data_IF_818355008889
#
_entry.id   IF_818355008889
#
_cell.length_a   1.000
_cell.length_b   1.000
_cell.length_c   1.000
_cell.angle_alpha   90.00
_cell.angle_beta   90.00
_cell.angle_gamma   90.00
#
_symmetry.space_group_name_H-M   'P 1'
#
loop_
_entity.id
_entity.type
_entity.pdbx_description
1 polymer ?
#
# COMPACT_ATOMS: atom_id res chain seq x y z
N UNK A 1 8.53 -2.56 8.16
CA UNK A 1 8.32 -2.59 6.83
C UNK A 1 7.70 -4.09 6.04
N UNK A 2 6.69 -4.10 5.26
CA UNK A 2 6.91 -5.93 4.81
C UNK A 2 6.73 -5.52 3.41
N UNK A 3 7.40 -6.60 2.65
CA UNK A 3 6.83 -7.08 0.92
C UNK A 3 6.56 -8.18 0.69
N UNK A 4 5.68 -7.78 -0.25
CA UNK A 4 4.85 -9.46 -0.83
C UNK A 4 4.16 -9.01 -2.11
N UNK A 5 4.34 -10.29 -2.98
CA UNK A 5 3.79 -9.70 -4.14
C UNK A 5 1.92 -9.66 -4.02
N UNK A 6 1.17 -10.51 -4.02
CA UNK A 6 -0.31 -10.53 -3.39
C UNK A 6 -0.88 -9.77 -2.27
N UNK A 7 -1.39 -8.83 -2.82
CA UNK A 7 -2.57 -7.37 -2.09
C UNK A 7 -3.41 -8.82 -1.04
N UNK A 8 -2.79 -8.42 0.28
CA UNK A 8 -3.69 -8.70 1.72
C UNK A 8 -5.13 -7.96 1.64
N UNK A 9 -4.68 -6.39 1.53
CA UNK A 9 -6.11 -5.51 0.98
C UNK A 9 -5.38 -4.80 -0.46
N UNK A 10 -6.40 -4.98 -1.52
CA UNK A 10 -6.61 -3.86 -2.57
C UNK A 10 -8.41 -4.10 -2.83
N UNK A 11 -8.68 -3.08 -3.41
CA UNK A 11 -10.17 -2.97 -3.94
C UNK A 11 -10.13 -3.20 -5.48
N UNK A 12 -8.95 -3.40 -5.73
CA UNK A 12 -9.02 -4.14 -7.58
C UNK A 12 -10.36 -4.79 -7.80
N UNK A 13 -11.50 -4.93 -8.58
CA UNK A 13 -12.03 -5.87 -9.12
C UNK A 13 -11.84 -6.93 -9.68
N UNK A 14 -10.37 -6.72 -10.53
CA UNK A 14 -10.07 -8.11 -10.92
C UNK A 14 -9.15 -9.57 -10.40
N UNK A 15 -8.47 -8.99 -8.99
CA UNK A 15 -7.97 -10.07 -8.35
C UNK A 15 -7.82 -9.59 -6.90
N UNK A 16 -7.68 -8.41 -6.89
CA UNK A 16 -8.46 -7.68 -4.79
C UNK A 16 -7.86 -8.38 -3.78
N UNK A 17 -8.44 -8.48 -3.15
CA UNK A 17 -7.70 -8.54 -1.60
C UNK A 17 -7.45 -10.15 -1.81
N UNK A 18 -5.99 -11.16 -1.37
CA UNK A 18 -5.74 -12.14 -0.91
C UNK A 18 -6.58 -12.33 0.92
N UNK A 19 -7.70 -12.61 0.89
CA UNK A 19 -8.27 -13.11 2.41
C UNK A 19 -7.24 -14.50 2.97
N UNK A 20 -7.08 -15.36 2.38
CA UNK A 20 -6.07 -16.70 2.93
C UNK A 20 -4.69 -16.08 3.37
N UNK A 21 -4.16 -15.22 2.26
CA UNK A 21 -2.75 -14.75 2.86
C UNK A 21 -2.95 -13.38 4.12
N UNK A 22 -4.11 -12.78 4.01
CA UNK A 22 -4.11 -11.94 5.29
C UNK A 22 -4.45 -13.07 6.29
N UNK A 23 -5.12 -13.55 6.59
CA UNK A 23 -5.17 -14.42 7.67
C UNK A 23 -3.76 -15.25 8.18
N UNK A 24 -3.04 -15.49 7.35
CA UNK A 24 -1.47 -15.83 7.53
C UNK A 24 -0.41 -14.76 8.38
N UNK A 25 -0.33 -13.70 7.53
CA UNK A 25 0.33 -12.80 7.72
C UNK A 25 0.44 -11.38 8.46
N UNK A 26 -1.32 -11.19 8.25
CA UNK A 26 -1.37 -9.64 9.06
C UNK A 26 -1.09 -10.09 10.69
N UNK A 27 -1.18 -10.99 11.33
CA UNK A 27 -1.09 -11.03 12.67
C UNK A 27 0.28 -11.16 12.63
N UNK A 28 1.36 -11.27 12.07
CA UNK A 28 2.35 -11.22 12.39
C UNK A 28 2.97 -10.01 12.16
N UNK A 29 2.22 -8.73 11.02
CA UNK A 29 2.29 -7.59 11.01
C UNK A 29 2.02 -7.06 12.07
N UNK A 30 0.85 -7.40 12.99
CA UNK A 30 0.76 -6.78 14.35
C UNK A 30 1.13 -6.93 15.21
N UNK A 31 1.95 -8.45 15.33
CA UNK A 31 2.74 -8.49 16.28
C UNK A 31 4.16 -8.34 16.32
N UNK A 32 4.91 -7.99 15.17
CA UNK A 32 6.17 -7.16 15.32
C UNK A 32 5.92 -5.73 14.72
N UNK A 33 4.93 -5.20 14.82
CA UNK A 33 5.32 -3.38 14.94
C UNK A 33 5.05 -2.83 13.23
N UNK A 34 4.45 -3.99 12.43
CA UNK A 34 4.53 -3.03 10.92
C UNK A 34 3.87 -2.08 11.10
N UNK A 35 4.60 -0.84 10.24
CA UNK A 35 3.81 0.25 9.95
C UNK A 35 3.39 0.42 8.68
N UNK A 36 4.06 -0.09 7.96
CA UNK A 36 3.69 -0.44 6.57
C UNK A 36 3.99 -1.29 5.79
N UNK A 37 2.97 -2.04 4.81
CA UNK A 37 3.36 -3.07 4.20
C UNK A 37 3.09 -3.08 2.63
N UNK A 38 3.52 -3.56 1.64
CA UNK A 38 3.78 -3.09 0.57
C UNK A 38 3.65 -4.09 -0.67
N UNK A 39 2.89 -4.23 -1.78
CA UNK A 39 2.13 -5.49 -2.47
C UNK A 39 2.35 -5.14 -4.29
N UNK A 40 2.53 -5.52 -4.90
CA UNK A 40 2.07 -5.53 -6.27
C UNK A 40 0.42 -6.11 -6.86
N UNK A 41 1.00 -6.82 -7.83
CA UNK A 41 0.26 -8.24 -8.50
C UNK A 41 -1.11 -7.65 -8.97
N UNK A 42 -1.96 -6.87 -8.41
CA UNK A 42 -2.92 -5.80 -9.58
C UNK A 42 -2.28 -4.70 -10.19
N UNK A 43 -2.65 -4.74 -11.43
CA UNK A 43 -1.63 -3.49 -11.75
C UNK A 43 -2.66 -2.10 -11.90
N UNK A 44 -2.75 -2.06 -10.89
CA UNK A 44 -3.12 -0.12 -10.38
C UNK A 44 -2.09 0.11 -9.21
N UNK A 45 -2.11 1.25 -9.18
CA UNK A 45 -1.72 2.06 -7.80
C UNK A 45 -2.65 1.73 -6.80
N UNK A 46 -2.45 1.48 -5.06
CA UNK A 46 -3.84 1.84 -4.47
C UNK A 46 -2.82 2.27 -3.06
N UNK A 47 -3.58 3.28 -2.20
CA UNK A 47 -3.13 3.25 -0.78
C UNK A 47 -4.78 3.23 0.12
N UNK A 48 -4.45 2.40 0.78
CA UNK A 48 -5.45 2.05 1.52
C UNK A 48 -5.57 2.86 2.84
N UNK A 49 -6.90 3.21 3.77
CA UNK A 49 -7.10 3.92 4.65
C UNK A 49 -5.93 2.37 5.73
N UNK A 50 -5.77 3.48 6.96
CA UNK A 50 -4.67 2.47 7.76
C UNK A 50 -6.03 1.28 8.48
N UNK A 51 -5.42 -0.14 8.13
CA UNK A 51 -6.17 -1.26 8.34
C UNK A 51 -5.22 -1.59 9.94
N UNK A 52 -5.96 -2.06 11.10
CA UNK A 52 -5.09 -2.10 12.05
C UNK A 52 -4.20 -1.30 12.48
N UNK A 53 -3.91 0.32 12.06
CA UNK A 53 -3.07 1.03 12.67
C UNK A 53 -2.12 0.69 11.36
N UNK A 54 -1.64 0.15 10.39
CA UNK A 54 -0.85 -0.42 9.39
C UNK A 54 -1.66 0.17 8.04
N UNK A 55 -0.38 1.18 7.23
CA UNK A 55 -0.80 1.37 6.10
C UNK A 55 -0.22 0.54 4.73
N UNK A 56 -1.28 0.30 4.20
CA UNK A 56 -0.98 -0.64 3.00
C UNK A 56 -0.91 0.07 1.52
N UNK A 57 -0.36 -0.53 0.83
CA UNK A 57 0.21 -0.20 -0.98
C UNK A 57 0.15 -1.02 -1.30
N UNK A 58 -0.58 -0.79 -2.82
CA UNK A 58 -0.66 -1.54 -3.91
C UNK A 58 0.05 -0.55 -4.81
N UNK A 59 1.47 -1.03 -5.11
CA UNK A 59 2.51 -0.26 -5.94
C UNK A 59 2.44 -1.47 -7.30
N UNK A 60 1.59 -1.99 -8.25
CA UNK A 60 1.69 -3.08 -9.34
C UNK A 60 1.50 -2.05 -10.61
N UNK A 61 0.89 -0.82 -10.74
CA UNK A 61 0.83 0.16 -11.59
C UNK A 61 2.33 0.53 -12.68
N UNK A 62 3.77 -0.70 -12.58
CA UNK A 62 4.90 -0.47 -13.03
C UNK A 62 5.05 -1.45 -14.15
N UNK A 63 3.63 -2.34 -14.24
CA UNK A 63 3.52 -3.60 -15.09
C UNK A 63 3.53 -3.59 -16.68
N UNK A 64 3.42 -1.89 -16.73
CA UNK A 64 3.07 -1.22 -18.34
C UNK A 64 1.39 -2.08 -18.99
N UNK A 65 0.97 -2.76 -18.27
CA UNK A 65 -0.06 -3.43 -18.70
C UNK A 65 -1.09 -3.12 -17.21
N UNK A 66 -1.60 -1.56 -17.29
CA UNK A 66 -2.75 -1.33 -16.60
C UNK A 66 -3.94 -1.66 -16.50
N UNK A 67 -5.00 -2.05 -15.51
CA UNK A 67 -6.12 -2.13 -15.18
C UNK A 67 -6.98 -1.03 -15.33
N UNK A 68 -7.28 -0.10 -16.39
CA UNK A 68 -8.21 0.77 -16.09
C UNK A 68 -9.33 0.82 -16.01
N UNK A 69 -9.85 1.67 -14.75
CA UNK A 69 -11.38 1.06 -14.05
C UNK A 69 -11.52 0.04 -12.82
N UNK A 70 -10.29 -0.41 -12.40
CA UNK A 70 -10.38 -2.02 -11.89
C UNK A 70 -10.57 -1.45 -10.47
N UNK A 71 -10.00 -0.31 -10.05
CA UNK A 71 -10.25 0.09 -8.64
C UNK A 71 -12.00 0.38 -8.33
N UNK A 72 -12.19 -0.19 -7.08
CA UNK A 72 -13.73 0.16 -6.66
C UNK A 72 -13.43 1.25 -5.52
N UNK A 73 -13.40 2.17 -6.34
CA UNK A 73 -13.14 3.62 -4.96
C UNK A 73 -14.30 3.71 -4.45
N UNK A 74 -15.18 2.73 -3.96
CA UNK A 74 -16.15 2.80 -2.91
C UNK A 74 -16.00 2.00 -1.53
N UNK A 75 -14.96 1.28 -2.00
CA UNK A 75 -14.48 0.15 -1.11
C UNK A 75 -14.47 1.10 0.68
N UNK A 76 -14.82 0.78 1.74
CA UNK A 76 -14.74 1.30 2.75
C UNK A 76 -13.21 1.36 2.97
N UNK A 77 -12.19 0.72 2.94
CA UNK A 77 -10.89 1.15 3.20
C UNK A 77 -10.16 1.46 1.67
N UNK A 78 -10.94 2.12 0.88
CA UNK A 78 -10.14 2.76 -0.26
C UNK A 78 -9.71 4.29 0.42
N UNK A 79 -8.42 5.31 0.24
CA UNK A 79 -8.25 6.48 0.30
C UNK A 79 -8.07 6.72 -1.17
N UNK A 80 -6.99 6.49 -1.53
CA UNK A 80 -6.27 7.09 -2.78
C UNK A 80 -6.07 5.91 -4.06
N UNK A 81 -6.38 6.51 -5.09
CA UNK A 81 -5.71 4.90 -6.29
C UNK A 81 -5.83 5.21 -7.65
N UNK A 82 -4.70 5.19 -8.64
CA UNK A 82 -4.14 4.97 -9.72
C UNK A 82 -4.23 4.20 -10.59
N UNK A 83 -5.26 4.02 -11.74
CA UNK A 83 -5.17 2.74 -12.65
C UNK A 83 -5.30 3.34 -13.81
N UNK A 84 -4.99 4.54 -14.11
CA UNK A 84 -5.18 5.32 -15.42
C UNK A 84 -3.70 5.41 -16.21
N UNK A 85 -2.38 5.41 -15.70
CA UNK A 85 -1.27 5.94 -16.27
C UNK A 85 0.02 5.31 -15.19
N UNK A 86 0.43 4.27 -15.59
CA UNK A 86 2.44 4.15 -14.85
C UNK A 86 2.05 4.97 -13.82
N UNK A 87 2.80 4.17 -12.65
CA UNK A 87 3.15 4.78 -11.81
C UNK A 87 4.39 4.06 -10.46
N UNK A 88 5.39 4.42 -10.06
CA UNK A 88 6.21 3.97 -9.20
C UNK A 88 5.56 4.81 -7.72
N UNK A 89 5.75 3.60 -6.45
CA UNK A 89 6.52 4.51 -5.10
C UNK A 89 7.59 4.67 -4.82
N UNK A 90 7.91 6.36 -4.75
CA UNK A 90 9.35 6.66 -4.31
C UNK A 90 9.20 6.68 -2.38
N UNK A 91 9.84 5.77 -1.80
CA UNK A 91 10.32 6.45 0.00
C UNK A 91 11.41 7.09 0.70
N UNK A 92 10.66 7.71 1.61
CA UNK A 92 12.53 8.28 2.42
C UNK A 92 11.90 7.88 3.09
N UNK A 93 12.86 7.15 4.00
CA UNK A 93 13.05 6.61 5.46
C UNK A 93 13.41 7.06 6.61
N UNK A 94 13.14 7.48 8.03
CA UNK A 94 13.77 8.36 9.10
C UNK A 94 13.63 7.43 10.02
N UNK A 95 14.32 7.39 11.17
CA UNK A 95 14.04 7.09 12.44
C UNK A 95 12.88 7.39 12.92
N UNK A 96 12.28 8.05 12.44
CA UNK A 96 10.83 8.78 12.79
C UNK A 96 9.72 8.43 12.02
N UNK A 97 9.74 8.52 10.47
CA UNK A 97 8.56 7.98 9.90
C UNK A 97 9.12 7.78 8.76
N UNK A 98 8.21 7.14 7.47
CA UNK A 98 8.26 6.85 6.08
C UNK A 98 7.75 8.07 5.57
N UNK A 99 8.34 8.92 4.95
CA UNK A 99 8.00 9.94 3.47
C UNK A 99 7.20 8.94 2.32
N UNK A 100 6.32 9.47 1.82
CA UNK A 100 5.91 8.50 0.28
C UNK A 100 5.37 9.59 -0.89
N UNK A 101 5.98 9.25 -1.85
CA UNK A 101 5.35 9.74 -2.87
C UNK A 101 5.12 8.90 -3.61
N UNK A 102 3.67 9.26 -4.70
CA UNK A 102 3.37 8.01 -5.64
C UNK A 102 3.80 8.78 -6.92
N UNK A 103 4.53 8.23 -7.51
CA UNK A 103 5.05 9.15 -9.09
C UNK A 103 4.55 8.39 -10.27
N UNK A 104 3.87 9.55 -11.25
CA UNK A 104 3.16 8.90 -12.66
C UNK A 104 4.60 9.10 -13.57
N UNK A 105 3.72 8.21 -14.99
CA UNK A 105 4.92 8.25 -16.12
C UNK A 105 5.02 9.64 -16.34
N UNK A 106 4.60 10.76 -16.17
CA UNK A 106 4.84 12.40 -16.63
C UNK A 106 5.90 12.49 -15.45
N UNK A 107 5.83 12.19 -14.90
CA UNK A 107 7.18 12.68 -13.33
C UNK A 107 6.22 13.17 -12.61
N UNK A 108 4.94 13.44 -12.46
CA UNK A 108 4.11 14.33 -11.64
C UNK A 108 3.33 13.42 -10.26
N UNK A 109 3.70 14.04 -8.94
CA UNK A 109 3.78 13.73 -7.45
C UNK A 109 1.65 13.58 -7.68
N UNK A 110 1.52 12.46 -7.71
CA UNK A 110 -0.22 12.65 -7.56
C UNK A 110 -0.49 11.88 -6.34
N UNK A 111 0.10 11.27 -5.30
CA UNK A 111 -0.45 10.87 -3.96
C UNK A 111 1.00 11.17 -3.38
N UNK A 112 0.76 11.39 -2.09
CA UNK A 112 2.30 12.09 -1.06
C UNK A 112 1.61 11.88 0.78
N UNK A 113 2.22 11.64 1.20
CA UNK A 113 2.12 11.47 2.98
C UNK A 113 3.68 10.97 3.18
N UNK A 114 3.00 10.99 5.06
CA UNK A 114 3.99 10.69 5.70
C UNK A 114 3.24 9.61 7.14
N UNK A 115 3.86 8.68 7.07
CA UNK A 115 3.43 6.96 7.93
C UNK A 115 4.56 7.59 8.88
N UNK A 116 4.23 7.91 10.26
CA UNK A 116 4.85 7.93 11.59
C UNK A 116 5.49 6.49 12.12
N UNK A 117 6.34 6.45 12.84
CA UNK A 117 6.89 5.00 12.94
C UNK A 117 6.69 4.80 14.08
N UNK A 118 6.25 3.31 15.29
CA UNK A 118 6.00 3.58 16.65
C UNK A 118 6.97 3.65 17.04
N UNK A 119 6.70 4.51 18.39
CA UNK A 119 8.40 4.45 19.23
C UNK A 119 8.01 3.67 20.05
N UNK A 120 9.45 3.05 20.17
CA UNK A 120 9.47 1.64 21.15
C UNK A 120 9.40 2.29 22.27
N UNK A 121 8.25 2.12 23.16
CA UNK A 121 8.08 1.94 24.36
C UNK A 121 9.17 1.42 25.12
N UNK A 122 10.10 2.00 26.07
CA UNK A 122 11.18 1.91 26.66
C UNK A 122 10.18 0.47 27.65
N UNK A 123 11.67 -0.67 27.36
CA UNK A 123 10.83 -1.65 27.96
C UNK A 123 11.27 -1.02 29.49
N UNK A 124 10.71 -0.93 30.47
CA UNK A 124 10.51 -0.81 32.25
C UNK A 124 11.65 -2.05 32.80
#
# INVERSE_FOLDING_TARGET
>A
MAFFHHPIYSSARAHGSDLKLRAKIEPLFLRYGVVSAFSGHDHTYERTKPQNGIQYFVAGAGSGKLRKGDLDRTSAFFETGNDETGSFLYLEVTRDAISFQAVDASGAVFDSGKIQMKKKMAAQ
#
